data_IF_903562595108
#
_entry.id   IF_903562595108
#
_cell.length_a   1.000
_cell.length_b   1.000
_cell.length_c   1.000
_cell.angle_alpha   90.00
_cell.angle_beta   90.00
_cell.angle_gamma   90.00
#
_symmetry.space_group_name_H-M   'P 1'
#
loop_
_entity.id
_entity.type
_entity.pdbx_description
1 polymer ?
#
# COMPACT_ATOMS: atom_id res chain seq x y z
N UNK A 1 13.39 -26.83 15.63
CA UNK A 1 14.17 -26.73 14.98
C UNK A 1 15.36 -27.32 14.22
N UNK A 2 15.75 -28.00 13.51
CA UNK A 2 16.41 -29.65 13.28
C UNK A 2 17.86 -28.89 13.07
N UNK A 3 19.25 -29.35 13.62
CA UNK A 3 20.23 -28.57 13.54
C UNK A 3 20.95 -28.83 12.25
N UNK A 4 20.81 -29.61 11.27
CA UNK A 4 21.17 -29.79 9.91
C UNK A 4 20.21 -29.23 9.02
N UNK A 5 18.95 -28.99 9.10
CA UNK A 5 18.25 -27.68 8.56
C UNK A 5 18.51 -26.53 8.81
N UNK A 6 18.93 -25.57 9.79
CA UNK A 6 19.04 -25.12 10.04
C UNK A 6 20.91 -24.33 9.53
N UNK A 7 21.86 -25.58 9.58
CA UNK A 7 22.74 -25.44 8.43
C UNK A 7 22.95 -24.89 7.33
N UNK A 8 22.28 -25.98 6.46
CA UNK A 8 21.72 -25.77 5.22
C UNK A 8 21.36 -24.26 4.62
N UNK A 9 20.00 -23.70 5.62
CA UNK A 9 19.72 -22.42 5.25
C UNK A 9 20.61 -21.69 5.10
N UNK A 10 20.71 -21.21 6.52
CA UNK A 10 22.33 -20.40 6.94
C UNK A 10 23.17 -20.57 5.84
N UNK A 11 24.01 -21.59 5.27
CA UNK A 11 24.65 -21.95 4.08
C UNK A 11 24.19 -21.33 3.14
N UNK A 12 22.86 -21.50 2.55
CA UNK A 12 22.08 -20.66 1.40
C UNK A 12 22.02 -19.42 1.73
N UNK A 13 21.68 -19.18 2.74
CA UNK A 13 21.40 -17.14 2.62
C UNK A 13 22.53 -16.54 2.76
N UNK A 14 23.81 -17.26 2.96
CA UNK A 14 25.15 -16.54 3.33
C UNK A 14 25.83 -16.09 1.55
N UNK A 15 25.41 -17.75 0.91
CA UNK A 15 25.91 -17.60 -0.29
C UNK A 15 25.38 -16.56 -1.14
N UNK A 16 23.67 -16.55 -1.32
CA UNK A 16 23.24 -15.91 -1.72
C UNK A 16 23.53 -14.51 -1.85
N UNK A 17 23.93 -13.96 -0.47
CA UNK A 17 24.20 -12.63 -0.09
C UNK A 17 25.60 -12.23 -0.50
N UNK A 18 26.58 -13.20 -0.74
CA UNK A 18 27.93 -13.08 -0.91
C UNK A 18 28.11 -12.75 -2.49
N UNK A 19 27.03 -13.34 -2.93
CA UNK A 19 26.72 -13.07 -4.72
C UNK A 19 26.10 -11.92 -5.17
N UNK A 20 25.18 -11.21 -4.07
CA UNK A 20 24.72 -9.72 -3.96
C UNK A 20 23.09 -9.98 -4.73
N UNK A 21 22.41 -11.73 -4.34
CA UNK A 21 21.39 -11.69 -4.71
C UNK A 21 20.37 -11.39 -3.79
N UNK A 22 20.87 -11.64 -2.46
CA UNK A 22 20.22 -11.01 -0.96
C UNK A 22 20.92 -9.47 -0.91
N UNK A 23 20.17 -8.63 -0.45
CA UNK A 23 20.24 -7.55 0.21
C UNK A 23 19.69 -6.81 1.52
N UNK A 24 19.78 -6.16 2.07
CA UNK A 24 19.16 -5.36 2.96
C UNK A 24 18.64 -3.94 2.36
N UNK A 25 17.21 -3.25 2.35
CA UNK A 25 16.89 -2.34 1.81
C UNK A 25 15.76 -1.31 2.74
N UNK A 26 15.58 -0.67 2.88
CA UNK A 26 14.07 -0.21 3.36
C UNK A 26 13.07 0.26 1.64
N UNK A 27 12.02 -0.69 1.93
CA UNK A 27 10.75 -1.16 0.72
C UNK A 27 9.94 -0.86 1.29
N UNK A 28 8.72 -0.64 0.44
CA UNK A 28 7.21 -0.71 0.92
C UNK A 28 7.58 -2.07 1.16
N UNK A 29 6.51 -2.93 2.07
CA UNK A 29 6.23 -4.51 2.08
C UNK A 29 5.35 -4.76 2.64
N UNK A 30 4.46 -6.02 2.45
CA UNK A 30 3.06 -6.12 3.24
C UNK A 30 3.19 -6.85 4.57
N UNK A 31 2.54 -5.41 5.36
CA UNK A 31 2.61 -5.61 6.65
C UNK A 31 0.98 -6.02 7.45
N UNK A 32 1.52 -7.56 7.88
CA UNK A 32 0.01 -8.30 9.12
C UNK A 32 -0.13 -7.57 10.27
N UNK A 33 -1.11 -6.47 10.40
CA UNK A 33 -1.06 -5.77 11.77
C UNK A 33 -1.48 -7.12 12.87
N UNK A 34 -2.57 -8.57 12.43
CA UNK A 34 -2.53 -9.58 13.39
C UNK A 34 -1.32 -10.23 13.48
N UNK A 35 -0.53 -10.68 12.71
CA UNK A 35 0.71 -11.64 12.97
C UNK A 35 1.74 -10.58 13.28
N UNK A 36 1.87 -9.30 13.23
CA UNK A 36 2.79 -8.44 13.61
C UNK A 36 4.03 -8.58 12.79
N UNK A 37 4.24 -8.60 11.72
CA UNK A 37 5.46 -9.35 10.81
C UNK A 37 5.22 -8.73 9.37
N UNK A 38 6.19 -8.77 8.35
CA UNK A 38 6.17 -8.85 7.25
C UNK A 38 5.89 -10.16 6.87
N UNK A 39 5.29 -10.17 5.23
CA UNK A 39 4.87 -11.06 4.71
C UNK A 39 5.31 -10.74 3.07
N UNK A 40 5.50 -12.57 2.33
CA UNK A 40 5.50 -12.00 1.26
C UNK A 40 4.41 -11.76 0.05
N UNK A 41 4.51 -11.53 -1.05
CA UNK A 41 3.37 -11.06 -2.60
C UNK A 41 2.49 -12.69 -2.40
N UNK A 42 3.25 -13.58 -2.17
CA UNK A 42 2.71 -14.49 -2.45
C UNK A 42 1.82 -15.34 -1.50
N UNK A 43 2.04 -14.88 -0.07
CA UNK A 43 0.74 -15.27 1.12
C UNK A 43 0.01 -14.18 0.95
N UNK A 44 -0.58 -13.41 0.04
CA UNK A 44 -1.13 -12.46 -0.19
C UNK A 44 -2.17 -12.98 -0.71
N UNK A 45 -3.57 -13.32 -0.46
CA UNK A 45 -4.37 -13.44 -0.79
C UNK A 45 -5.61 -11.99 -1.44
N UNK A 46 -5.97 -11.77 -3.04
CA UNK A 46 -6.48 -10.61 -2.97
C UNK A 46 -8.25 -11.05 -3.34
N UNK A 47 -9.03 -9.94 -3.00
CA UNK A 47 -9.92 -10.15 -2.64
C UNK A 47 -10.86 -9.09 -3.06
N UNK A 48 -11.75 -9.17 -4.42
CA UNK A 48 -12.33 -7.96 -4.96
C UNK A 48 -13.65 -8.08 -4.60
N UNK A 49 -14.11 -6.35 -3.94
CA UNK A 49 -15.62 -6.07 -3.77
C UNK A 49 -15.84 -5.11 -4.55
N UNK A 50 -17.40 -5.68 -5.21
CA UNK A 50 -18.17 -4.98 -6.00
C UNK A 50 -18.72 -3.46 -5.70
N UNK A 51 -18.40 -3.22 -3.89
CA UNK A 51 -19.03 -2.30 -3.71
C UNK A 51 -19.22 -2.37 -1.84
N UNK A 52 -19.82 -1.68 -1.21
CA UNK A 52 -19.72 -1.14 0.23
C UNK A 52 -19.84 -2.40 0.91
N UNK A 53 -19.23 -2.90 1.80
CA UNK A 53 -18.99 -4.20 2.50
C UNK A 53 -18.20 -4.50 4.07
N UNK A 54 -19.03 -4.82 4.71
CA UNK A 54 -18.35 -4.81 6.44
C UNK A 54 -17.66 -6.50 6.31
N UNK A 55 -16.47 -6.41 6.25
CA UNK A 55 -15.66 -7.45 6.58
C UNK A 55 -15.05 -7.61 8.16
N UNK A 56 -15.15 -9.04 8.51
CA UNK A 56 -14.08 -9.42 9.71
C UNK A 56 -13.02 -9.37 9.26
N UNK A 57 -11.81 -8.65 10.38
CA UNK A 57 -10.51 -7.91 10.19
C UNK A 57 -9.79 -8.70 11.49
N UNK A 58 -9.17 -9.41 11.38
CA UNK A 58 -8.36 -10.30 12.59
C UNK A 58 -7.73 -9.32 13.47
N UNK A 59 -8.28 -9.67 14.82
CA UNK A 59 -8.20 -8.72 15.55
C UNK A 59 -8.78 -7.20 15.91
N UNK A 60 -9.63 -7.34 15.55
CA UNK A 60 -11.58 -6.31 15.18
C UNK A 60 -12.32 -6.62 16.06
N UNK A 61 -12.84 -6.60 16.83
CA UNK A 61 -14.17 -7.12 17.59
C UNK A 61 -15.15 -6.57 16.74
N UNK A 62 -15.38 -5.43 15.79
CA UNK A 62 -16.55 -5.17 14.98
C UNK A 62 -15.74 -5.21 13.56
N UNK A 63 -16.70 -5.90 13.04
CA UNK A 63 -16.30 -5.59 11.14
C UNK A 63 -16.10 -4.23 10.84
N UNK A 64 -14.98 -4.05 9.93
CA UNK A 64 -14.58 -3.43 9.25
C UNK A 64 -15.17 -2.86 7.75
N UNK A 65 -15.58 -2.00 7.60
CA UNK A 65 -16.17 -1.36 6.20
C UNK A 65 -14.89 -1.10 5.09
N UNK A 66 -15.01 -1.77 4.02
CA UNK A 66 -14.67 -1.77 2.93
C UNK A 66 -15.28 -1.06 1.29
N UNK A 67 -14.65 -0.79 0.31
CA UNK A 67 -15.54 -0.92 -0.94
C UNK A 67 -16.35 0.59 -0.41
N UNK A 68 -15.79 1.75 0.24
CA UNK A 68 -16.63 2.67 -0.23
C UNK A 68 -15.67 3.68 -0.70
N UNK A 69 -16.01 4.22 -1.69
CA UNK A 69 -15.11 5.60 -2.20
C UNK A 69 -15.45 6.74 -2.18
N UNK A 70 -14.96 7.28 -1.37
CA UNK A 70 -14.83 8.82 -1.06
C UNK A 70 -14.30 9.81 -1.78
N UNK A 71 -15.35 10.98 -1.69
CA UNK A 71 -14.23 12.20 -2.64
C UNK A 71 -14.10 13.74 -2.33
N UNK A 72 -13.30 14.27 -1.95
CA UNK A 72 -12.84 15.53 -1.29
C UNK A 72 -11.93 15.96 -2.36
N UNK A 73 -11.72 17.21 -2.00
CA UNK A 73 -11.41 18.24 -2.84
C UNK A 73 -10.17 18.73 -1.98
N UNK A 74 -9.05 18.97 -2.69
CA UNK A 74 -7.93 19.98 -2.53
C UNK A 74 -7.68 21.55 -3.69
N UNK A 75 -7.73 22.21 -2.66
CA UNK A 75 -7.27 24.12 -2.92
C UNK A 75 -6.36 23.77 -3.63
N UNK A 76 -5.94 24.58 -4.91
CA UNK A 76 -5.23 25.15 -5.54
C UNK A 76 -4.21 26.03 -5.07
N UNK A 77 -3.18 26.18 -4.41
CA UNK A 77 -2.45 27.36 -3.91
C UNK A 77 -2.14 28.44 -5.11
N UNK A 78 -3.13 29.82 -4.19
CA UNK A 78 -3.00 30.89 -5.30
C UNK A 78 -4.37 30.89 -6.70
N UNK A 79 -5.48 30.17 -6.11
CA UNK A 79 -6.21 29.91 -7.56
C UNK A 79 -7.56 29.61 -6.47
N UNK A 80 -8.95 30.01 -7.19
CA UNK A 80 -9.98 29.41 -6.85
C UNK A 80 -10.32 28.35 -7.12
N UNK A 81 -9.74 27.36 -7.62
CA UNK A 81 -10.19 26.11 -8.13
C UNK A 81 -9.47 25.14 -7.20
N UNK A 82 -10.47 23.68 -7.35
CA UNK A 82 -10.11 22.87 -6.85
C UNK A 82 -9.78 21.41 -7.58
N UNK A 83 -8.81 20.14 -7.10
CA UNK A 83 -9.14 19.73 -7.62
C UNK A 83 -9.83 18.20 -6.86
N UNK A 84 -10.39 17.45 -7.75
CA UNK A 84 -11.10 16.81 -6.32
C UNK A 84 -10.96 15.25 -6.85
N UNK A 85 -10.19 14.15 -5.58
CA UNK A 85 -9.66 13.09 -5.66
C UNK A 85 -10.88 12.12 -5.17
N UNK A 86 -10.65 11.10 -5.74
CA UNK A 86 -11.53 9.92 -5.17
C UNK A 86 -11.22 8.53 -4.54
N UNK A 87 -10.64 8.27 -3.10
CA UNK A 87 -10.09 7.43 -2.23
C UNK A 87 -10.64 6.17 -1.70
N UNK A 88 -10.59 5.31 -1.78
CA UNK A 88 -11.12 3.98 -0.74
C UNK A 88 -10.71 4.21 0.88
N UNK A 89 -9.36 5.02 0.77
CA UNK A 89 -8.73 5.03 1.89
C UNK A 89 -8.58 6.46 2.35
N UNK A 90 -10.04 6.87 2.93
CA UNK A 90 -9.73 8.51 3.01
C UNK A 90 -8.63 8.93 4.21
N UNK A 91 -8.84 7.98 5.03
CA UNK A 91 -7.75 8.00 6.22
C UNK A 91 -5.94 8.15 6.32
N UNK A 92 -5.73 7.88 4.75
CA UNK A 92 -4.35 8.23 3.71
C UNK A 92 -4.39 9.64 3.07
N UNK A 93 -5.31 10.25 3.53
CA UNK A 93 -5.31 11.52 3.17
C UNK A 93 -3.98 12.54 3.15
N UNK A 94 -3.81 12.35 5.03
CA UNK A 94 -3.01 13.16 5.72
C UNK A 94 -1.24 12.91 5.20
N UNK A 95 -0.76 11.51 4.78
CA UNK A 95 -0.02 11.28 4.18
C UNK A 95 0.74 11.47 2.59
N UNK A 96 -0.56 12.22 1.96
CA UNK A 96 -0.32 12.37 0.57
C UNK A 96 0.69 13.26 1.09
N UNK A 97 1.21 13.13 -0.57
CA UNK A 97 2.81 14.19 -0.88
C UNK A 97 2.46 15.05 -1.96
N UNK A 98 1.52 14.28 -2.95
CA UNK A 98 1.21 14.72 -4.25
C UNK A 98 -0.25 14.37 -5.09
N UNK A 99 -0.56 15.04 -6.10
CA UNK A 99 -1.73 14.44 -6.94
C UNK A 99 -1.89 13.77 -7.87
N UNK A 100 -2.03 13.03 -8.64
CA UNK A 100 -1.40 12.05 -9.86
C UNK A 100 -2.73 12.98 -11.08
N UNK A 101 -2.09 13.40 -11.91
CA UNK A 101 -2.98 13.86 -12.82
C UNK A 101 -2.87 12.75 -14.58
N UNK A 102 -3.33 12.55 -15.20
CA UNK A 102 -3.06 11.78 -16.42
C UNK A 102 -2.65 13.10 -17.00
N UNK A 103 -1.37 12.88 -18.14
CA UNK A 103 -0.74 13.96 -18.81
C UNK A 103 -1.97 14.30 -20.01
N UNK A 104 -3.05 13.40 -20.53
CA UNK A 104 -3.27 13.51 -21.73
C UNK A 104 -5.11 14.28 -21.11
N UNK A 105 -5.05 14.65 -19.87
CA UNK A 105 -6.50 14.71 -19.08
C UNK A 105 -6.62 16.00 -19.65
N UNK A 106 -7.42 16.60 -20.67
CA UNK A 106 -7.67 18.27 -20.72
C UNK A 106 -8.35 18.89 -19.58
N UNK A 107 -8.78 18.25 -18.53
CA UNK A 107 -9.49 19.32 -17.48
C UNK A 107 -8.40 19.71 -16.69
N UNK A 108 -7.15 18.85 -16.47
CA UNK A 108 -6.14 18.91 -15.33
C UNK A 108 -5.13 19.37 -16.38
N UNK A 109 -4.97 19.48 -17.02
CA UNK A 109 -3.51 20.33 -18.13
C UNK A 109 -2.49 20.86 -17.37
N UNK A 110 -3.64 22.21 -16.86
CA UNK A 110 -3.26 23.56 -17.03
C UNK A 110 -2.75 23.51 -15.41
N UNK A 111 -3.24 22.38 -14.60
CA UNK A 111 -2.64 22.14 -12.94
C UNK A 111 -1.66 21.08 -12.77
N UNK A 112 -0.84 20.91 -14.43
CA UNK A 112 0.40 20.23 -14.13
C UNK A 112 1.39 20.86 -13.62
N UNK A 113 2.24 20.28 -12.65
CA UNK A 113 3.27 21.26 -11.54
C UNK A 113 3.08 22.18 -11.08
N UNK A 114 1.88 22.66 -10.85
CA UNK A 114 1.46 23.55 -9.91
C UNK A 114 1.18 23.49 -8.27
#
# INVERSE_FOLDING_TARGET
MDPKMVRAVTEAFVRMHERGTIYRSNRLVNWSCALRSAISDIEVYKKELTGRTLLPVPGYEEKVEFGVLTSFAYKIKGRDEEVVVSTTRVETMLGDTAVAVHPDDPRYQHLIGK
#
